data_IF_203141287555
#
_entry.id   IF_203141287555
#
_cell.length_a   1.000
_cell.length_b   1.000
_cell.length_c   1.000
_cell.angle_alpha   90.00
_cell.angle_beta   90.00
_cell.angle_gamma   90.00
#
_symmetry.space_group_name_H-M   'P 1'
#
loop_
_entity.id
_entity.type
_entity.pdbx_description
1 polymer ?
#
# COMPACT_ATOMS: atom_id res chain seq x y z
N UNK A 1 -5.64 -22.03 -12.72
CA UNK A 1 -6.79 -22.12 -11.41
C UNK A 1 -7.64 -21.92 -11.10
N UNK A 2 -8.71 -21.78 -10.79
CA UNK A 2 -9.50 -21.67 -10.14
C UNK A 2 -9.75 -20.23 -9.50
N UNK A 3 -10.17 -19.06 -9.75
CA UNK A 3 -9.66 -17.56 -8.64
C UNK A 3 -10.62 -18.05 -7.71
N UNK A 4 -9.88 -17.30 -6.44
CA UNK A 4 -10.98 -17.00 -5.34
C UNK A 4 -11.86 -15.86 -5.42
N UNK A 5 -13.45 -16.07 -5.01
CA UNK A 5 -14.05 -15.06 -5.15
C UNK A 5 -14.23 -14.40 -3.97
N UNK A 6 -14.06 -12.86 -3.98
CA UNK A 6 -14.09 -12.44 -2.77
C UNK A 6 -15.12 -10.97 -3.14
N UNK A 7 -15.98 -10.38 -1.78
CA UNK A 7 -16.79 -9.19 -1.96
C UNK A 7 -15.82 -8.58 -2.22
N UNK A 8 -15.26 -8.01 -1.02
CA UNK A 8 -14.50 -6.59 -1.57
C UNK A 8 -12.86 -7.13 -1.11
N UNK A 9 -12.25 -6.25 -2.30
CA UNK A 9 -10.93 -6.25 -1.68
C UNK A 9 -10.26 -4.74 -1.49
N UNK A 10 -9.31 -4.22 -0.78
CA UNK A 10 -8.56 -2.95 0.07
C UNK A 10 -7.35 -3.26 -0.54
N UNK A 11 -6.68 -2.56 -1.03
CA UNK A 11 -4.80 -2.63 -1.25
C UNK A 11 -4.66 -0.72 -1.32
N UNK A 12 -3.34 -0.43 -0.60
CA UNK A 12 -3.15 0.64 -0.92
C UNK A 12 -1.68 0.33 -0.54
N UNK A 13 -0.98 1.70 -0.85
CA UNK A 13 0.42 2.18 -0.52
C UNK A 13 1.21 1.30 -1.80
N UNK A 14 0.85 0.94 -2.95
CA UNK A 14 1.64 0.27 -4.21
C UNK A 14 2.58 0.67 -4.57
N UNK A 15 2.95 2.15 -4.43
CA UNK A 15 4.18 2.85 -5.38
C UNK A 15 4.18 1.84 -6.60
N UNK A 16 3.89 1.93 -7.44
CA UNK A 16 4.47 2.19 -8.79
C UNK A 16 4.90 2.70 -9.20
N UNK A 17 6.09 2.75 -10.06
CA UNK A 17 7.11 3.61 -10.50
C UNK A 17 8.53 3.52 -9.61
N UNK A 18 8.60 2.77 -8.07
CA UNK A 18 9.40 3.48 -7.37
C UNK A 18 9.92 1.77 -7.56
N UNK A 19 11.42 1.85 -6.65
CA UNK A 19 12.37 0.52 -6.85
C UNK A 19 11.67 -0.51 -5.57
N UNK A 20 10.75 0.26 -4.98
CA UNK A 20 10.26 -0.50 -3.34
C UNK A 20 9.17 -1.75 -3.79
N UNK A 21 8.34 -1.04 -4.91
CA UNK A 21 6.90 -1.77 -5.45
C UNK A 21 7.26 -3.48 -5.46
N UNK A 22 6.69 -3.92 -5.26
CA UNK A 22 6.93 -5.55 -5.24
C UNK A 22 5.20 -5.97 -6.43
N UNK A 23 5.95 -5.50 -7.63
CA UNK A 23 4.46 -5.42 -8.33
C UNK A 23 3.78 -6.97 -8.90
N UNK A 24 5.36 -7.56 -9.12
CA UNK A 24 5.45 -9.21 -9.13
C UNK A 24 4.47 -10.10 -8.45
N UNK A 25 4.44 -10.16 -6.88
CA UNK A 25 3.93 -10.34 -6.19
C UNK A 25 2.37 -9.30 -6.12
N UNK A 26 2.50 -8.48 -6.20
CA UNK A 26 1.21 -8.08 -6.51
C UNK A 26 -0.16 -8.48 -7.44
N UNK A 27 1.02 -8.86 -8.73
CA UNK A 27 0.48 -9.09 -9.77
C UNK A 27 -0.36 -10.96 -9.74
N UNK A 28 0.62 -11.40 -9.15
CA UNK A 28 0.39 -13.16 -8.80
C UNK A 28 -1.09 -12.95 -7.59
N UNK A 29 -1.02 -11.76 -6.49
CA UNK A 29 -2.21 -11.95 -5.72
C UNK A 29 -3.66 -11.32 -6.55
N UNK A 30 -3.43 -10.39 -7.66
CA UNK A 30 -4.61 -9.97 -8.35
C UNK A 30 -5.05 -11.15 -9.33
N UNK A 31 -4.04 -11.77 -9.45
CA UNK A 31 -4.38 -12.93 -10.70
C UNK A 31 -5.08 -14.16 -9.66
N UNK A 32 -4.72 -14.64 -8.77
CA UNK A 32 -5.07 -15.45 -7.85
C UNK A 32 -7.22 -15.39 -7.36
N UNK A 33 -7.07 -13.94 -7.30
CA UNK A 33 -8.55 -13.37 -6.62
C UNK A 33 -9.59 -12.92 -8.09
N UNK A 34 -10.92 -13.35 -7.89
CA UNK A 34 -11.83 -12.60 -8.59
C UNK A 34 -12.79 -11.55 -7.32
N UNK A 35 -13.13 -10.14 -7.49
CA UNK A 35 -13.46 -9.70 -6.34
C UNK A 35 -14.39 -8.96 -6.97
N UNK A 36 -15.72 -8.72 -6.03
CA UNK A 36 -17.20 -8.03 -6.71
C UNK A 36 -16.36 -6.70 -7.10
N UNK A 37 -15.26 -5.66 -5.72
CA UNK A 37 -15.22 -4.45 -5.49
C UNK A 37 -14.05 -4.46 -5.20
N UNK A 38 -13.38 -3.80 -5.97
CA UNK A 38 -11.95 -3.55 -5.86
C UNK A 38 -11.44 -2.32 -4.94
N UNK A 39 -10.96 -1.80 -4.35
CA UNK A 39 -10.35 -0.38 -4.08
C UNK A 39 -8.91 -0.27 -3.75
N UNK A 40 -8.31 0.74 -4.72
CA UNK A 40 -7.04 0.66 -4.59
C UNK A 40 -7.29 2.27 -3.89
N UNK A 41 -6.45 2.16 -2.68
CA UNK A 41 -7.17 3.30 -1.27
C UNK A 41 -5.88 4.04 -1.26
N UNK A 42 -5.59 4.64 -2.61
CA UNK A 42 -4.45 5.49 -2.28
C UNK A 42 -2.74 5.41 -2.39
N UNK A 43 -1.70 6.22 -3.13
CA UNK A 43 -0.38 5.62 -3.56
C UNK A 43 -0.25 4.61 -4.19
N UNK A 44 -0.82 4.70 -5.01
CA UNK A 44 -1.26 3.11 -6.15
C UNK A 44 0.25 3.50 -7.09
N UNK A 45 0.00 4.77 -7.29
CA UNK A 45 1.45 5.56 -8.43
C UNK A 45 1.72 5.99 -7.93
N UNK A 46 3.18 6.24 -7.95
CA UNK A 46 4.00 7.43 -7.00
C UNK A 46 4.64 8.41 -8.38
N UNK A 47 3.77 9.66 -8.30
CA UNK A 47 3.72 10.46 -8.81
C UNK A 47 4.95 11.10 -8.92
N UNK A 48 5.19 11.07 -7.15
CA UNK A 48 6.44 12.20 -6.56
C UNK A 48 7.56 11.75 -7.18
N UNK A 49 7.81 10.18 -7.00
CA UNK A 49 9.23 9.72 -7.25
C UNK A 49 9.43 9.25 -8.70
N UNK A 50 8.40 9.58 -9.44
CA UNK A 50 8.23 9.13 -11.06
C UNK A 50 9.23 9.79 -11.60
N UNK A 51 10.33 8.99 -11.74
CA UNK A 51 11.68 9.00 -12.68
C UNK A 51 11.33 8.90 -14.39
N UNK A 52 11.56 9.03 -15.10
CA UNK A 52 11.03 9.67 -16.44
C UNK A 52 11.62 8.24 -17.53
N UNK A 53 12.78 7.59 -16.78
CA UNK A 53 13.29 6.58 -17.13
C UNK A 53 12.90 5.30 -16.61
N UNK A 54 12.08 5.07 -15.10
CA UNK A 54 11.68 4.03 -14.91
C UNK A 54 10.43 4.10 -14.54
N UNK A 55 9.51 2.85 -14.99
CA UNK A 55 8.47 2.30 -14.83
C UNK A 55 8.72 0.52 -15.83
N UNK A 56 9.27 -0.41 -15.07
CA UNK A 56 9.36 -1.75 -15.35
C UNK A 56 7.99 -2.56 -15.76
N UNK A 57 7.96 -3.37 -17.09
CA UNK A 57 6.87 -3.97 -17.33
C UNK A 57 5.77 -4.52 -15.97
N UNK A 58 6.36 -4.86 -15.24
CA UNK A 58 5.62 -5.56 -14.50
C UNK A 58 4.46 -4.44 -13.68
N UNK A 59 4.61 -3.47 -13.37
CA UNK A 59 3.73 -2.20 -12.90
C UNK A 59 3.23 -1.93 -14.10
N UNK A 60 3.22 -2.18 -15.80
CA UNK A 60 2.42 -1.72 -16.16
C UNK A 60 1.15 -3.38 -16.21
N UNK A 61 1.82 -3.99 -16.07
CA UNK A 61 1.17 -5.51 -16.18
C UNK A 61 0.43 -5.04 -14.70
N UNK A 62 0.41 -4.82 -14.21
CA UNK A 62 -0.55 -5.07 -12.79
C UNK A 62 -1.21 -3.56 -13.24
N UNK A 63 -1.53 -2.43 -13.88
CA UNK A 63 -2.55 -1.38 -14.29
C UNK A 63 -3.45 -2.27 -15.49
N UNK A 64 -2.59 -3.09 -16.15
CA UNK A 64 -3.73 -3.79 -17.07
C UNK A 64 -4.35 -4.77 -16.60
N UNK A 65 -4.03 -5.44 -15.36
CA UNK A 65 -4.88 -6.30 -14.87
C UNK A 65 -5.81 -6.32 -14.40
N UNK A 66 -5.39 -4.60 -13.26
CA UNK A 66 -6.80 -4.03 -12.90
C UNK A 66 -7.76 -3.46 -13.88
N UNK A 67 -7.42 -2.59 -14.86
CA UNK A 67 -8.02 -2.25 -15.88
C UNK A 67 -8.84 -3.67 -16.73
N UNK A 68 -8.19 -4.85 -16.87
CA UNK A 68 -8.74 -6.15 -17.14
C UNK A 68 -9.72 -7.01 -16.05
N UNK A 69 -9.68 -6.53 -14.97
CA UNK A 69 -10.53 -6.93 -13.91
C UNK A 69 -11.68 -5.79 -14.32
N UNK A 70 -12.16 -4.54 -14.06
CA UNK A 70 -12.97 -3.75 -14.24
C UNK A 70 -13.70 -3.99 -15.77
N UNK A 71 -13.11 -4.38 -16.66
CA UNK A 71 -13.57 -4.28 -18.11
C UNK A 71 -14.75 -6.43 -17.80
N UNK A 72 -14.47 -7.05 -16.91
CA UNK A 72 -14.65 -8.45 -16.31
C UNK A 72 -15.81 -7.70 -15.25
N UNK A 73 -16.30 -6.96 -14.68
CA UNK A 73 -17.22 -6.78 -14.32
C UNK A 73 -17.06 -6.28 -12.38
N UNK A 74 -15.80 -6.03 -12.06
CA UNK A 74 -15.28 -5.53 -11.18
C UNK A 74 -15.37 -4.30 -10.92
N UNK A 75 -15.96 -3.77 -9.76
CA UNK A 75 -15.87 -2.28 -9.49
C UNK A 75 -14.89 -1.63 -8.92
N UNK A 76 -14.46 -0.72 -9.88
CA UNK A 76 -13.06 -0.43 -9.05
C UNK A 76 -13.43 0.99 -8.40
N UNK A 77 -12.65 0.92 -7.28
CA UNK A 77 -12.76 2.74 -6.86
C UNK A 77 -11.45 3.29 -6.49
N UNK A 78 -11.10 4.12 -6.82
CA UNK A 78 -9.73 4.37 -6.88
C UNK A 78 -9.56 6.00 -5.69
N UNK A 79 -9.39 5.66 -4.36
CA UNK A 79 -9.21 7.22 -3.97
C UNK A 79 -7.60 7.67 -4.28
N UNK A 80 -7.32 9.01 -4.18
CA UNK A 80 -6.61 9.08 -4.14
C UNK A 80 -5.43 9.54 -2.66
N UNK A 81 -4.13 9.63 -2.59
CA UNK A 81 -3.23 9.66 -1.63
C UNK A 81 -2.32 10.72 -1.94
N UNK A 82 -1.19 10.69 -1.01
CA UNK A 82 -0.51 11.95 -1.28
C UNK A 82 0.18 11.79 -2.05
N UNK A 83 1.31 10.85 -2.73
CA UNK A 83 1.57 10.71 -3.93
C UNK A 83 1.44 10.52 -5.39
N UNK A 84 -0.15 10.11 -5.22
CA UNK A 84 -0.63 11.06 -6.70
C UNK A 84 -1.77 11.70 -6.32
N UNK A 85 -1.50 12.60 -5.30
CA UNK A 85 -2.55 13.87 -5.38
C UNK A 85 -2.56 14.56 -6.76
N UNK A 86 -2.18 14.65 -7.25
CA UNK A 86 -2.17 14.88 -8.91
C UNK A 86 -3.56 14.84 -9.42
N UNK A 87 -4.07 13.47 -9.47
CA UNK A 87 -5.12 12.82 -9.86
C UNK A 87 -6.50 13.43 -9.15
N UNK A 88 -6.50 13.57 -7.66
CA UNK A 88 -7.48 14.69 -7.04
C UNK A 88 -8.09 15.60 -7.85
N UNK A 89 -7.69 16.37 -8.85
CA UNK A 89 -8.24 17.45 -9.95
C UNK A 89 -9.31 16.67 -10.88
N UNK A 90 -9.52 15.20 -10.64
CA UNK A 90 -10.16 14.71 -11.70
C UNK A 90 -11.31 13.71 -10.90
N UNK A 91 -11.10 14.32 -9.45
CA UNK A 91 -11.97 13.56 -8.20
C UNK A 91 -13.94 13.12 -9.33
N UNK A 92 -14.30 12.36 -8.62
CA UNK A 92 -15.60 12.59 -9.73
C UNK A 92 -15.78 12.14 -10.93
N UNK A 93 -14.40 11.29 -11.23
CA UNK A 93 -14.22 11.03 -13.01
C UNK A 93 -15.04 9.07 -12.63
N UNK A 94 -15.58 8.94 -13.71
CA UNK A 94 -16.23 7.33 -13.90
C UNK A 94 -15.91 7.42 -15.54
N UNK A 95 -15.36 6.06 -15.67
CA UNK A 95 -14.91 4.94 -16.13
C UNK A 95 -15.47 3.91 -16.44
N UNK A 96 -16.78 3.51 -17.25
CA UNK A 96 -17.03 2.33 -16.87
C UNK A 96 -17.06 1.75 -15.14
N UNK A 97 -16.22 0.58 -15.21
CA UNK A 97 -16.46 -0.24 -13.76
C UNK A 97 -15.58 0.41 -12.84
N UNK A 98 -14.67 1.80 -13.20
CA UNK A 98 -13.70 2.82 -12.59
C UNK A 98 -13.89 3.94 -12.08
N UNK A 99 -13.68 4.27 -10.60
CA UNK A 99 -14.10 5.57 -10.37
C UNK A 99 -13.45 6.29 -9.85
N UNK A 100 -12.67 7.22 -10.19
CA UNK A 100 -11.75 8.05 -8.97
C UNK A 100 -13.05 8.99 -8.32
N UNK A 101 -12.15 9.06 -6.66
CA UNK A 101 -12.95 9.43 -5.27
C UNK A 101 -12.16 9.96 -4.81
N UNK A 102 -12.49 10.97 -3.71
CA UNK A 102 -11.35 11.32 -2.40
C UNK A 102 -11.98 10.12 -1.40
N UNK A 103 -13.06 9.40 -1.07
CA UNK A 103 -13.03 8.43 0.19
C UNK A 103 -14.68 7.75 -0.18
N UNK A 104 -14.52 6.93 -0.07
CA UNK A 104 -15.74 5.85 0.11
C UNK A 104 -16.85 5.64 1.45
N UNK A 105 -17.84 5.16 1.01
CA UNK A 105 -18.24 4.79 2.24
C UNK A 105 -19.34 3.55 1.36
N UNK A 106 -18.93 1.92 1.99
CA UNK A 106 -19.40 1.19 1.66
C UNK A 106 -20.50 0.41 2.40
N UNK A 107 -21.25 0.18 2.23
CA UNK A 107 -23.03 -0.64 2.99
C UNK A 107 -22.62 -2.43 2.93
N UNK A 108 -21.92 -2.98 4.09
CA UNK A 108 -21.49 -4.44 3.76
C UNK A 108 -22.41 -4.65 5.04
N UNK A 109 -23.84 -5.69 4.59
CA UNK A 109 -24.17 -6.76 6.06
C UNK A 109 -24.83 -5.77 6.78
N UNK A 110 -25.62 -4.86 6.46
CA UNK A 110 -26.16 -3.37 7.64
C UNK A 110 -25.16 -2.52 8.53
N UNK A 111 -23.51 -2.81 7.77
CA UNK A 111 -22.53 -2.48 8.19
C UNK A 111 -21.71 -1.30 7.80
N UNK A 112 -21.43 0.12 8.14
CA UNK A 112 -20.79 0.62 7.19
C UNK A 112 -18.94 0.76 7.71
N UNK A 113 -18.75 0.85 6.05
CA UNK A 113 -17.40 0.50 6.10
C UNK A 113 -16.89 2.28 5.41
N UNK A 114 -16.03 3.51 6.12
CA UNK A 114 -15.44 4.37 5.86
C UNK A 114 -14.09 4.30 5.29
N UNK A 115 -14.06 4.36 3.70
CA UNK A 115 -12.56 4.16 3.38
C UNK A 115 -12.25 4.74 2.91
N UNK A 116 -10.62 5.92 3.62
CA UNK A 116 -10.30 6.71 2.67
C UNK A 116 -8.39 6.59 2.91
N UNK A 117 -7.48 7.56 2.09
CA UNK A 117 -6.44 7.26 1.85
C UNK A 117 -5.59 7.16 3.90
N UNK A 118 -5.64 8.40 4.48
CA UNK A 118 -5.12 9.15 5.65
C UNK A 118 -4.62 10.61 6.03
N UNK A 119 -3.99 10.27 4.42
CA UNK A 119 -3.10 11.56 4.19
C UNK A 119 -3.51 13.36 4.67
N UNK A 120 -5.02 12.93 4.65
CA UNK A 120 -5.62 14.47 5.18
C UNK A 120 -5.41 14.78 6.88
N UNK A 121 -4.75 13.75 7.45
CA UNK A 121 -4.43 13.73 8.87
C UNK A 121 -2.93 14.80 8.86
N UNK A 122 -2.17 14.25 7.81
CA UNK A 122 -0.76 15.33 7.59
C UNK A 122 -1.08 16.60 7.95
N UNK A 123 -1.99 16.96 7.56
CA UNK A 123 -2.09 18.63 7.53
C UNK A 123 -1.99 19.08 8.78
N UNK A 124 -2.41 17.97 10.17
CA UNK A 124 -2.24 18.57 11.32
C UNK A 124 -0.90 18.60 12.39
N UNK A 125 0.34 17.94 11.45
CA UNK A 125 1.37 17.63 11.79
C UNK A 125 2.37 18.06 11.15
N UNK A 126 2.21 19.41 10.59
CA UNK A 126 3.18 20.29 9.90
C UNK A 126 4.43 20.82 9.37
N UNK A 127 5.10 19.70 10.47
CA UNK A 127 6.63 19.70 10.96
C UNK A 127 7.27 18.60 9.70
N UNK A 128 6.21 17.66 9.31
CA UNK A 128 6.98 16.37 9.17
C UNK A 128 7.33 16.90 6.97
N UNK A 129 6.29 17.92 6.96
CA UNK A 129 6.57 18.03 5.43
C UNK A 129 7.94 18.08 4.02
N UNK A 130 8.92 18.93 5.33
CA UNK A 130 10.12 19.23 4.60
C UNK A 130 11.34 17.53 4.98
N UNK A 131 10.68 16.74 6.50
CA UNK A 131 11.22 15.28 6.79
C UNK A 131 10.95 14.16 5.44
N UNK A 132 9.85 14.09 4.82
CA UNK A 132 9.07 13.52 3.96
C UNK A 132 10.01 14.04 2.22
N UNK A 133 10.09 15.27 2.27
CA UNK A 133 11.18 15.47 0.95
C UNK A 133 12.36 15.06 1.05
N UNK A 134 13.12 14.99 2.10
CA UNK A 134 14.24 14.43 2.55
C UNK A 134 14.40 12.89 2.72
N UNK A 135 13.06 12.39 3.42
CA UNK A 135 12.46 10.72 3.42
C UNK A 135 12.70 10.50 1.83
N UNK A 136 12.48 10.74 1.27
CA UNK A 136 12.22 9.81 0.39
C UNK A 136 13.07 8.90 -0.66
N UNK A 137 14.42 10.72 -0.77
CA UNK A 137 15.62 9.69 -1.33
C UNK A 137 16.21 8.94 -0.20
N UNK A 138 16.43 9.45 0.91
CA UNK A 138 16.74 8.72 1.88
C UNK A 138 15.78 7.04 2.14
N UNK A 139 14.73 6.94 1.95
CA UNK A 139 13.70 5.48 2.12
C UNK A 139 14.45 5.00 1.20
N UNK A 140 14.65 5.12 -0.44
CA UNK A 140 14.99 4.69 -1.66
C UNK A 140 15.79 4.08 -1.33
N UNK A 141 17.25 4.64 -0.43
CA UNK A 141 18.61 4.21 -0.70
C UNK A 141 18.26 2.72 0.94
N UNK A 142 17.39 3.42 1.44
CA UNK A 142 17.49 2.19 2.61
C UNK A 142 16.56 1.08 2.60
N UNK A 143 16.14 1.29 1.43
CA UNK A 143 15.20 -0.06 0.77
C UNK A 143 16.16 -1.08 -0.25
N UNK A 144 17.07 -0.18 -0.70
CA UNK A 144 18.63 -0.60 -1.76
C UNK A 144 19.76 -1.13 -0.51
N UNK A 145 20.09 -0.77 0.20
CA UNK A 145 20.76 -0.80 1.08
C UNK A 145 20.09 -2.41 1.83
N UNK A 146 18.60 -2.39 2.64
CA UNK A 146 17.97 -3.39 2.76
C UNK A 146 17.87 -4.59 2.23
N UNK A 147 17.58 -4.39 0.63
CA UNK A 147 17.67 -5.42 -0.32
C UNK A 147 19.32 -6.01 -0.48
N UNK A 148 20.24 -5.20 -0.64
CA UNK A 148 21.73 -6.18 -0.83
C UNK A 148 21.87 -6.33 0.74
N UNK A 149 21.51 -6.33 1.95
CA UNK A 149 21.90 -7.18 3.01
C UNK A 149 21.04 -8.27 2.75
N UNK A 150 19.53 -7.96 2.67
CA UNK A 150 19.09 -9.53 2.65
C UNK A 150 19.32 -10.34 1.43
N UNK A 151 19.73 -10.01 0.50
CA UNK A 151 20.56 -10.86 -0.39
C UNK A 151 21.72 -11.70 -0.06
N UNK A 152 22.41 -10.43 0.73
CA UNK A 152 23.94 -11.46 1.21
C UNK A 152 23.61 -12.25 2.61
N UNK A 153 22.51 -12.28 3.08
CA UNK A 153 22.07 -12.97 4.63
C UNK A 153 21.54 -14.22 3.97
N UNK A 154 20.63 -14.00 2.87
CA UNK A 154 20.45 -15.01 2.14
C UNK A 154 21.11 -15.87 1.43
N UNK A 155 22.26 -15.65 0.89
CA UNK A 155 23.56 -16.32 0.76
C UNK A 155 24.23 -17.56 1.57
N UNK A 156 23.86 -16.60 3.05
CA UNK A 156 24.35 -17.45 4.58
C UNK A 156 23.64 -17.76 5.04
N UNK A 157 21.90 -18.50 4.83
CA UNK A 157 21.03 -18.78 4.87
C UNK A 157 20.47 -18.50 5.82
N UNK A 158 20.44 -17.12 6.37
CA UNK A 158 20.31 -15.71 7.59
C UNK A 158 18.92 -15.86 6.74
N UNK A 159 17.62 -15.10 8.16
CA UNK A 159 16.95 -14.72 7.86
C UNK A 159 16.52 -12.86 7.50
N UNK A 160 15.65 -13.06 6.85
CA UNK A 160 15.64 -10.91 6.43
C UNK A 160 15.34 -10.49 7.26
N UNK A 161 16.58 -9.22 7.50
CA UNK A 161 16.53 -8.28 7.95
C UNK A 161 16.02 -7.27 8.04
N UNK A 162 14.84 -6.33 8.89
CA UNK A 162 14.48 -5.28 7.97
C UNK A 162 15.19 -4.26 8.62
N UNK A 163 15.98 -3.19 7.74
CA UNK A 163 16.29 -2.30 8.44
C UNK A 163 15.55 -1.05 9.06
N UNK A 164 14.32 -0.83 8.04
CA UNK A 164 13.36 0.38 7.89
C UNK A 164 12.73 0.01 9.16
N UNK A 165 12.12 -1.26 9.34
CA UNK A 165 11.41 -1.62 10.67
C UNK A 165 11.93 -1.29 11.93
N UNK A 166 13.58 -1.71 12.48
CA UNK A 166 14.05 -1.59 13.30
C UNK A 166 14.16 0.01 13.39
N UNK A 167 14.62 1.00 12.46
CA UNK A 167 14.68 2.45 12.62
C UNK A 167 13.10 3.05 12.92
N UNK A 168 12.26 2.69 12.62
CA UNK A 168 10.98 2.87 12.63
C UNK A 168 10.45 2.54 14.29
N UNK A 169 10.63 1.35 14.30
CA UNK A 169 10.50 1.24 16.05
C UNK A 169 11.14 1.67 16.94
N UNK A 170 11.93 2.19 16.53
CA UNK A 170 13.22 2.94 17.35
C UNK A 170 12.86 4.58 17.53
N UNK A 171 12.54 4.78 17.09
CA UNK A 171 11.65 6.55 16.58
C UNK A 171 10.42 6.68 17.54
N UNK A 172 10.91 7.33 18.53
CA UNK A 172 9.39 7.42 19.75
C UNK A 172 8.41 8.37 18.68
N UNK A 173 8.68 9.28 17.70
CA UNK A 173 8.14 9.94 17.58
C UNK A 173 7.15 9.65 16.30
N UNK A 174 8.20 8.48 15.85
CA UNK A 174 6.82 7.55 14.60
C UNK A 174 5.59 7.07 15.00
N UNK A 175 6.16 6.10 16.57
CA UNK A 175 5.15 5.48 17.53
C UNK A 175 3.72 6.31 17.78
N UNK A 176 4.12 7.62 18.05
CA UNK A 176 3.57 8.75 18.22
C UNK A 176 2.42 9.36 17.26
N UNK A 177 3.18 9.57 16.15
CA UNK A 177 2.19 9.26 15.03
C UNK A 177 1.54 8.24 14.57
N UNK A 178 1.64 7.56 14.41
CA UNK A 178 0.94 6.25 14.69
C UNK A 178 -0.27 6.15 15.40
N UNK A 179 -0.27 6.22 16.38
CA UNK A 179 -1.06 6.13 17.39
C UNK A 179 -1.88 7.21 17.18
N UNK A 180 -1.60 8.58 17.19
CA UNK A 180 -2.50 9.45 17.09
C UNK A 180 -3.22 9.58 16.15
N UNK A 181 -2.29 9.28 14.42
CA UNK A 181 -3.26 8.69 13.55
C UNK A 181 -4.75 8.12 13.46
N UNK A 182 -4.62 6.75 14.17
CA UNK A 182 -5.25 5.55 14.47
C UNK A 182 -6.04 6.51 15.39
N UNK A 183 -5.95 6.53 16.70
CA UNK A 183 -6.89 7.68 17.31
C UNK A 183 -8.06 9.08 16.73
N UNK A 184 -7.38 9.33 15.77
CA UNK A 184 -8.27 10.77 15.22
C UNK A 184 -8.76 9.82 14.12
N UNK A 185 -9.02 9.04 13.36
CA UNK A 185 -9.34 8.14 12.44
C UNK A 185 -10.66 7.38 13.24
N UNK A 186 -10.68 6.46 14.60
CA UNK A 186 -11.24 6.40 14.93
C UNK A 186 -12.29 7.43 15.70
N UNK A 187 -11.83 7.84 16.14
CA UNK A 187 -12.77 9.22 17.01
C UNK A 187 -13.60 9.90 15.87
N UNK A 188 -13.38 10.12 14.71
CA UNK A 188 -14.12 10.48 13.87
C UNK A 188 -15.29 9.56 12.88
N UNK A 189 -14.47 8.03 12.86
CA UNK A 189 -15.43 6.86 12.53
C UNK A 189 -16.67 6.68 14.14
N UNK A 190 -16.44 6.49 14.86
CA UNK A 190 -17.23 6.67 15.84
C UNK A 190 -18.64 7.67 15.98
N UNK A 191 -17.88 9.20 15.95
CA UNK A 191 -18.51 10.59 15.96
C UNK A 191 -20.03 10.43 14.73
N UNK A 192 -19.25 9.58 13.00
CA UNK A 192 -20.31 9.66 11.99
C UNK A 192 -20.82 8.22 12.07
N UNK A 193 -20.75 7.55 13.50
CA UNK A 193 -21.22 5.91 13.16
C UNK A 193 -20.98 4.93 12.45
N UNK A 194 -19.84 5.28 11.89
CA UNK A 194 -19.22 4.01 10.72
C UNK A 194 -18.93 3.06 11.61
N UNK A 195 -19.32 1.27 11.74
CA UNK A 195 -19.04 0.28 12.04
C UNK A 195 -17.25 0.19 11.50
N UNK A 196 -16.44 0.62 10.39
CA UNK A 196 -15.00 0.38 9.91
C UNK A 196 -14.87 1.41 9.33
N UNK A 197 -13.43 1.81 9.89
CA UNK A 197 -12.84 2.75 9.56
C UNK A 197 -11.58 1.87 8.79
N UNK A 198 -11.12 2.35 7.40
CA UNK A 198 -10.33 1.41 6.55
C UNK A 198 -8.96 2.68 5.84
N UNK A 199 -7.75 2.79 6.48
CA UNK A 199 -6.90 3.66 5.92
C UNK A 199 -5.68 2.71 5.22
N UNK A 200 -4.62 3.78 4.56
CA UNK A 200 -3.43 3.59 4.21
C UNK A 200 -2.79 3.93 4.93
N UNK A 201 -1.77 4.52 4.12
CA UNK A 201 -0.80 5.89 4.50
C UNK A 201 0.34 5.73 5.41
N UNK A 202 0.32 4.93 6.87
CA UNK A 202 1.15 4.69 7.54
C UNK A 202 1.83 3.32 7.64
N UNK A 203 1.45 2.48 6.49
CA UNK A 203 1.90 0.99 5.73
C UNK A 203 2.14 0.20 7.21
N UNK A 204 1.14 0.19 8.07
CA UNK A 204 0.85 -0.73 9.37
C UNK A 204 -0.28 -1.44 8.94
N UNK A 205 -0.41 -2.52 8.64
CA UNK A 205 -1.27 -3.55 8.23
C UNK A 205 -1.98 -4.06 9.29
N UNK A 206 -3.11 -3.88 9.92
CA UNK A 206 -3.74 -3.95 11.03
C UNK A 206 -5.03 -4.64 10.64
N UNK A 207 -6.13 -5.09 11.91
CA UNK A 207 -7.79 -5.21 12.13
C UNK A 207 -7.40 -5.48 13.63
N UNK A 208 -8.37 -4.34 14.05
CA UNK A 208 -8.18 -3.94 15.75
C UNK A 208 -9.53 -3.47 16.04
N UNK A 209 -10.65 -3.55 17.29
CA UNK A 209 -12.06 -3.15 17.90
C UNK A 209 -10.76 -2.20 18.67
N UNK A 210 -11.93 -1.07 18.50
CA UNK A 210 -11.60 0.10 19.41
C UNK A 210 -12.89 0.89 19.59
N UNK A 211 -12.34 0.95 21.20
CA UNK A 211 -14.00 1.57 21.41
C UNK A 211 -13.48 2.83 22.73
N UNK A 212 -14.26 4.26 22.66
CA UNK A 212 -14.03 5.09 23.37
C UNK A 212 -15.42 5.20 24.29
N UNK A 213 -15.61 6.52 24.82
CA UNK A 213 -16.71 7.09 25.75
C UNK A 213 -18.05 7.26 24.60
N UNK A 214 -17.56 7.39 23.79
CA UNK A 214 -18.67 7.70 22.58
C UNK A 214 -19.11 6.58 22.01
N UNK A 215 -18.54 5.35 21.81
CA UNK A 215 -18.52 4.29 20.57
C UNK A 215 -17.79 3.20 20.62
N UNK A 216 -17.83 3.01 20.07
CA UNK A 216 -17.21 1.55 19.13
C UNK A 216 -16.68 1.49 17.93
N UNK A 217 -15.97 1.18 17.10
CA UNK A 217 -15.46 0.88 15.94
C UNK A 217 -14.28 -0.23 15.57
N UNK A 218 -14.08 -0.72 14.15
CA UNK A 218 -13.05 -1.67 13.42
C UNK A 218 -12.07 -0.91 12.84
N UNK A 219 -10.78 -0.41 13.40
CA UNK A 219 -10.04 -0.04 13.15
C UNK A 219 -8.97 -1.00 11.72
N UNK A 220 -8.96 -0.62 10.49
CA UNK A 220 -8.60 -1.41 9.38
C UNK A 220 -7.40 -0.42 8.83
N UNK A 221 -6.32 -1.20 8.64
CA UNK A 221 -5.32 -0.87 7.62
C UNK A 221 -5.05 -2.14 6.63
N UNK A 222 -4.58 -1.30 5.88
CA UNK A 222 -4.09 -2.50 4.48
C UNK A 222 -2.72 -2.96 4.40
N UNK A 223 -2.25 -1.76 5.17
CA UNK A 223 -0.95 -2.40 4.87
C UNK A 223 -0.14 -1.55 3.09
N UNK A 224 0.85 -2.04 2.92
CA UNK A 224 1.56 -1.80 1.55
C UNK A 224 1.73 -3.37 0.87
N UNK A 225 2.47 -2.32 0.06
CA UNK A 225 3.09 -3.64 -1.33
C UNK A 225 4.44 -3.38 -1.87
N UNK A 226 5.18 -2.88 -0.74
CA UNK A 226 6.62 -2.18 -0.35
C UNK A 226 7.45 -3.17 0.45
N UNK A 227 6.84 -3.76 1.85
CA UNK A 227 7.46 -3.87 2.91
C UNK A 227 6.59 -5.11 3.98
N UNK A 228 5.16 -4.86 3.28
CA UNK A 228 4.62 -5.91 4.65
C UNK A 228 3.75 -6.91 3.45
N UNK A 229 3.30 -6.67 2.30
CA UNK A 229 2.71 -7.13 0.84
C UNK A 229 1.11 -7.57 1.28
N UNK A 230 0.36 -6.76 1.88
CA UNK A 230 -0.78 -7.20 2.30
C UNK A 230 -1.67 -6.65 1.77
N UNK A 231 -3.00 -7.36 2.04
CA UNK A 231 -4.62 -6.90 1.72
C UNK A 231 -5.50 -7.23 2.53
N UNK A 232 -6.32 -6.16 2.71
CA UNK A 232 -7.78 -6.26 3.40
C UNK A 232 -8.86 -6.88 2.28
N UNK A 233 -9.46 -8.47 3.14
CA UNK A 233 -10.25 -9.02 1.95
C UNK A 233 -11.20 -8.91 3.38
N UNK A 234 -12.68 -8.37 2.30
CA UNK A 234 -14.52 -9.14 2.99
C UNK A 234 -14.62 -10.25 2.09
N UNK A 235 -15.65 -10.83 3.01
CA UNK A 235 -16.12 -12.60 2.55
C UNK A 235 -17.02 -12.93 4.27
N UNK A 236 -17.94 -13.33 3.65
CA UNK A 236 -18.51 -13.91 4.39
C UNK A 236 -18.65 -12.89 5.67
N UNK A 237 -19.43 -11.89 5.43
CA UNK A 237 -19.44 -10.56 6.70
C UNK A 237 -18.42 -10.66 7.51
N UNK A 238 -17.32 -10.95 6.99
CA UNK A 238 -15.69 -10.88 8.02
C UNK A 238 -14.70 -10.21 6.96
N UNK A 239 -14.35 -8.97 7.90
CA UNK A 239 -12.45 -8.63 7.17
C UNK A 239 -11.58 -9.83 7.68
N UNK A 240 -10.54 -9.40 6.70
CA UNK A 240 -9.57 -10.30 6.89
C UNK A 240 -7.87 -10.30 6.42
N UNK A 241 -7.87 -9.87 6.98
CA UNK A 241 -5.96 -9.43 6.52
C UNK A 241 -5.28 -10.79 5.87
N UNK A 242 -5.16 -10.04 4.34
CA UNK A 242 -4.35 -11.03 3.05
C UNK A 242 -2.70 -11.03 3.38
N UNK A 243 -1.94 -11.78 3.94
CA UNK A 243 -0.50 -11.52 3.79
C UNK A 243 0.00 -12.55 2.55
N UNK A 244 0.85 -11.77 1.47
CA UNK A 244 1.38 -12.19 0.61
C UNK A 244 2.37 -13.20 1.11
N UNK A 245 2.69 -14.62 1.09
CA UNK A 245 3.73 -15.63 0.65
C UNK A 245 4.95 -15.32 -0.09
N UNK A 246 5.77 -14.95 0.56
CA UNK A 246 7.40 -14.98 -0.34
C UNK A 246 7.51 -16.31 -0.85
N UNK A 247 7.90 -16.96 -0.18
CA UNK A 247 7.79 -18.38 -0.29
C UNK A 247 7.19 -19.38 -1.06
N UNK A 248 6.00 -19.16 -1.68
CA UNK A 248 5.49 -19.51 -2.79
C UNK A 248 5.71 -19.46 -4.25
N UNK A 249 6.51 -18.14 -4.76
CA UNK A 249 6.41 -17.54 -5.83
C UNK A 249 7.66 -18.46 -6.27
N UNK A 250 7.58 -19.64 -6.56
CA UNK A 250 8.88 -20.74 -6.69
C UNK A 250 8.94 -20.33 -8.63
N UNK A 251 9.65 -19.58 -8.73
CA UNK A 251 10.74 -18.84 -10.08
C UNK A 251 11.44 -18.24 -9.63
N UNK A 252 12.58 -18.66 -8.71
CA UNK A 252 13.98 -18.28 -8.39
C UNK A 252 14.60 -17.82 -9.98
N UNK A 253 14.44 -17.64 -11.10
CA UNK A 253 14.85 -17.55 -11.70
C UNK A 253 15.13 -16.33 -12.93
N UNK A 254 14.04 -15.10 -12.40
CA UNK A 254 14.61 -13.83 -13.00
C UNK A 254 13.89 -12.89 -12.32
N UNK A 255 15.18 -12.84 -11.50
CA UNK A 255 15.63 -11.54 -11.12
C UNK A 255 16.54 -10.88 -11.91
N UNK A 256 16.11 -9.98 -12.47
CA UNK A 256 17.28 -9.86 -13.88
C UNK A 256 18.34 -9.31 -12.88
N UNK A 257 19.46 -9.96 -13.21
CA UNK A 257 20.79 -9.72 -12.51
C UNK A 257 21.42 -8.81 -12.83
N UNK A 258 21.10 -8.60 -13.92
CA UNK A 258 21.43 -7.51 -14.67
C UNK A 258 20.45 -6.14 -14.21
N UNK A 259 19.51 -5.84 -14.01
CA UNK A 259 19.35 -4.46 -13.43
C UNK A 259 19.73 -4.06 -12.25
N UNK A 260 19.85 -5.26 -11.50
CA UNK A 260 20.25 -5.27 -10.24
C UNK A 260 22.09 -4.72 -9.76
N UNK A 261 22.68 -5.60 -10.98
CA UNK A 261 24.63 -4.69 -11.61
C UNK A 261 24.42 -3.41 -11.97
N UNK A 262 23.60 -2.92 -12.43
CA UNK A 262 23.31 -2.06 -13.45
C UNK A 262 23.04 -0.99 -12.18
N UNK A 263 22.19 -1.27 -11.03
CA UNK A 263 21.82 -0.24 -10.04
C UNK A 263 22.99 -0.09 -9.07
N UNK A 264 23.29 -1.26 -8.73
CA UNK A 264 25.01 -1.05 -8.08
C UNK A 264 26.04 -0.15 -8.86
N UNK A 265 26.28 -0.65 -9.88
CA UNK A 265 27.20 0.32 -10.69
C UNK A 265 26.71 2.18 -10.61
N UNK A 266 25.09 2.66 -10.14
CA UNK A 266 24.93 3.33 -10.15
C UNK A 266 25.03 4.27 -9.49
N UNK A 267 24.61 3.17 -8.02
CA UNK A 267 25.31 3.96 -6.97
C UNK A 267 26.97 4.35 -6.86
N UNK A 268 27.25 3.07 -7.32
CA UNK A 268 28.81 2.91 -6.97
C UNK A 268 29.67 4.61 -7.67
N UNK A 269 28.83 4.60 -8.63
CA UNK A 269 29.30 5.97 -9.71
C UNK A 269 28.58 7.49 -8.61
N UNK A 270 27.60 7.33 -7.99
CA UNK A 270 27.24 8.70 -7.21
C UNK A 270 27.60 8.61 -6.00
N UNK A 271 29.07 7.76 -5.44
CA UNK A 271 29.20 7.83 -3.81
C UNK A 271 31.32 8.30 -4.97
N UNK A 272 31.83 8.26 -6.05
CA UNK A 272 32.49 8.25 -6.30
C UNK A 272 32.47 9.66 -7.18
N UNK A 273 31.62 10.57 -7.11
CA UNK A 273 31.31 12.65 -6.82
C UNK A 273 31.21 12.84 -5.70
#
# INVERSE_FOLDING_TARGET
MKKRKVEVVVISDVHLGTYGCHAKELLDYLSSIKPKILVLNGDIIDIWQFRKSYFPSKHLEVIKKIISMSTKGTKVYYITGNHDEFLRKFTDLHMGNISLIDKLVLELDHKRAWIFHGDVFDASITQAKWLAKLGGWGYDMLILINRFINWVLARFNKEPYSLSKKIKNNVKSAVKFITNFENVCVELAIEKGYDYVICGHIHEPKIEFMENENGETFYLNSGDWVENLTALEYNNKKWKLYKHDRNLSSDENEYNFEHENKLAEQFIAVLKK
#
